data_IF_656896569384
#
_entry.id   IF_656896569384
#
_cell.length_a   1.000
_cell.length_b   1.000
_cell.length_c   1.000
_cell.angle_alpha   90.00
_cell.angle_beta   90.00
_cell.angle_gamma   90.00
#
_symmetry.space_group_name_H-M   'P 1'
#
loop_
_entity.id
_entity.type
_entity.pdbx_description
1 polymer ?
#
# COMPACT_ATOMS: atom_id res chain seq x y z
N UNK A 1 -30.52 10.09 19.14
CA UNK A 1 -29.38 9.23 19.54
C UNK A 1 -28.93 8.36 18.38
N UNK A 2 -29.32 7.64 17.34
CA UNK A 2 -28.86 6.24 16.68
C UNK A 2 -28.59 7.32 15.46
N UNK A 3 -29.04 8.26 15.08
CA UNK A 3 -28.75 9.74 14.32
C UNK A 3 -28.33 10.50 14.63
N UNK A 4 -27.75 10.42 16.06
CA UNK A 4 -26.78 11.40 15.89
C UNK A 4 -25.77 11.32 16.30
N UNK A 5 -25.10 9.77 15.92
CA UNK A 5 -24.21 8.98 16.28
C UNK A 5 -23.45 8.89 14.81
N UNK A 6 -22.31 8.95 14.86
CA UNK A 6 -21.72 9.07 13.53
C UNK A 6 -21.85 7.93 12.67
N UNK A 7 -22.13 6.39 13.75
CA UNK A 7 -22.18 5.48 13.10
C UNK A 7 -24.01 4.40 14.41
N UNK A 8 -24.87 4.33 13.64
CA UNK A 8 -26.25 4.15 14.08
C UNK A 8 -25.67 2.44 14.05
N UNK A 9 -26.04 1.72 15.11
CA UNK A 9 -26.60 0.26 15.13
C UNK A 9 -27.86 -0.06 15.69
N UNK A 10 -29.03 -0.77 14.94
CA UNK A 10 -30.42 -0.79 15.78
C UNK A 10 -29.99 -2.65 15.81
N UNK A 11 -30.76 -2.99 17.04
CA UNK A 11 -30.70 -4.30 17.01
C UNK A 11 -31.98 -4.39 16.53
N UNK A 12 -32.64 -5.48 15.62
CA UNK A 12 -33.69 -6.36 15.58
C UNK A 12 -34.60 -7.44 16.71
N UNK A 13 -35.74 -6.84 16.65
CA UNK A 13 -36.45 -7.59 17.74
C UNK A 13 -37.81 -7.85 17.36
N UNK A 14 -38.35 -8.13 18.52
CA UNK A 14 -40.03 -8.42 18.41
C UNK A 14 -41.01 -6.85 18.55
N UNK A 15 -39.88 -6.12 18.93
CA UNK A 15 -40.36 -5.06 19.93
C UNK A 15 -40.88 -3.64 18.90
N UNK A 16 -40.12 -3.94 17.69
CA UNK A 16 -39.82 -2.57 17.07
C UNK A 16 -39.42 -2.84 16.00
N UNK A 17 -39.52 -2.11 14.65
CA UNK A 17 -38.54 -1.63 13.74
C UNK A 17 -38.09 -0.25 13.58
N UNK A 18 -38.96 0.24 14.71
CA UNK A 18 -38.12 1.82 13.87
C UNK A 18 -36.83 2.22 14.12
N UNK A 19 -36.06 1.88 15.44
CA UNK A 19 -34.52 2.08 15.58
C UNK A 19 -33.94 1.45 14.32
N UNK A 20 -34.45 0.23 14.28
CA UNK A 20 -33.66 -0.80 13.05
C UNK A 20 -33.39 0.06 11.66
N UNK A 21 -34.73 0.35 10.92
CA UNK A 21 -35.30 1.27 9.82
C UNK A 21 -34.19 2.82 9.95
N UNK A 22 -33.67 3.15 11.29
CA UNK A 22 -33.50 4.56 10.92
C UNK A 22 -31.73 4.11 11.44
N UNK A 23 -31.30 2.80 11.26
CA UNK A 23 -29.86 2.57 11.79
C UNK A 23 -29.21 2.61 10.40
N UNK A 24 -27.67 2.59 10.69
CA UNK A 24 -27.29 1.96 9.35
C UNK A 24 -26.55 0.72 9.44
N UNK A 25 -26.81 -0.18 10.20
CA UNK A 25 -26.15 -1.58 10.48
C UNK A 25 -27.73 -2.33 11.43
N UNK A 26 -28.17 -3.47 11.06
CA UNK A 26 -29.10 -4.04 11.74
C UNK A 26 -28.67 -5.80 12.05
N UNK A 27 -28.60 -5.38 13.38
CA UNK A 27 -28.09 -7.02 13.92
C UNK A 27 -29.14 -7.14 14.69
N UNK A 28 -29.18 -8.84 14.81
CA UNK A 28 -30.09 -9.74 15.24
C UNK A 28 -30.04 -9.75 16.95
N UNK A 29 -28.48 -9.55 17.57
CA UNK A 29 -28.02 -9.93 18.87
C UNK A 29 -27.26 -8.94 19.62
N UNK A 30 -26.74 -8.42 20.41
CA UNK A 30 -25.82 -7.84 20.61
C UNK A 30 -24.64 -7.95 20.49
N UNK A 31 -24.65 -9.43 20.98
CA UNK A 31 -23.02 -10.44 20.46
C UNK A 31 -22.36 -10.08 19.39
N UNK A 32 -23.28 -9.49 18.23
CA UNK A 32 -22.63 -9.61 17.09
C UNK A 32 -21.91 -8.45 16.44
N UNK A 33 -21.95 -6.74 17.54
CA UNK A 33 -21.44 -5.87 17.44
C UNK A 33 -20.33 -6.10 17.52
N UNK A 34 -19.49 -6.79 18.75
CA UNK A 34 -18.21 -7.51 18.14
C UNK A 34 -17.34 -7.82 17.35
N UNK A 35 -18.38 -8.62 16.71
CA UNK A 35 -17.43 -9.02 15.18
C UNK A 35 -17.87 -8.29 13.96
N UNK A 36 -18.89 -7.15 14.20
CA UNK A 36 -19.22 -5.96 13.00
C UNK A 36 -18.36 -5.14 13.50
N UNK A 37 -18.11 -4.52 14.83
CA UNK A 37 -16.60 -3.52 14.65
C UNK A 37 -15.37 -4.43 15.22
N UNK A 38 -14.78 -5.42 15.59
CA UNK A 38 -13.48 -5.50 15.40
C UNK A 38 -12.72 -6.27 14.39
N UNK A 39 -13.81 -6.72 13.66
CA UNK A 39 -13.25 -7.79 12.29
C UNK A 39 -13.50 -6.86 11.33
N UNK A 40 -15.04 -6.17 11.29
CA UNK A 40 -15.48 -5.71 9.68
C UNK A 40 -14.93 -4.08 9.78
N UNK A 41 -15.00 -3.63 11.26
CA UNK A 41 -14.79 -2.10 11.27
C UNK A 41 -13.17 -2.04 11.07
N UNK A 42 -12.26 -2.97 11.73
CA UNK A 42 -10.26 -3.14 11.33
C UNK A 42 -10.36 -3.36 9.75
N UNK A 43 -10.84 -4.04 9.26
CA UNK A 43 -11.16 -4.50 7.66
C UNK A 43 -11.17 -3.71 6.72
N UNK A 44 -12.31 -2.75 7.27
CA UNK A 44 -12.77 -1.85 6.33
C UNK A 44 -12.01 -0.70 6.73
N UNK A 45 -11.42 -0.33 7.84
CA UNK A 45 -10.60 0.67 8.01
C UNK A 45 -9.40 0.28 7.47
N UNK A 46 -8.44 -0.22 7.32
CA UNK A 46 -7.52 -0.96 7.09
C UNK A 46 -7.63 -0.50 5.12
N UNK A 47 -8.65 -1.56 5.08
CA UNK A 47 -8.37 -1.15 3.17
C UNK A 47 -8.69 0.02 2.67
N UNK A 48 -9.46 0.54 2.96
CA UNK A 48 -9.72 2.14 2.59
C UNK A 48 -8.58 2.92 2.83
N UNK A 49 -7.84 2.97 3.83
CA UNK A 49 -6.97 3.56 4.27
C UNK A 49 -5.60 3.11 3.19
N UNK A 50 -5.22 2.23 2.87
CA UNK A 50 -4.51 1.93 2.18
C UNK A 50 -4.86 1.72 0.45
N UNK A 51 -6.33 1.48 0.36
CA UNK A 51 -6.57 2.13 -0.94
C UNK A 51 -6.41 3.55 -1.06
N UNK A 52 -6.79 4.57 -0.55
CA UNK A 52 -6.31 5.56 -1.27
C UNK A 52 -5.23 6.18 -0.98
N UNK A 53 -3.91 5.99 -0.09
CA UNK A 53 -2.50 5.97 0.10
C UNK A 53 -2.38 5.64 -1.60
N UNK A 54 -2.58 4.09 -1.82
CA UNK A 54 -2.20 3.80 -2.82
C UNK A 54 -2.85 4.76 -4.36
N UNK A 55 -4.21 5.13 -4.42
CA UNK A 55 -4.55 5.88 -5.13
C UNK A 55 -3.72 6.70 -5.38
N UNK A 56 -3.58 8.03 -4.45
CA UNK A 56 -2.52 9.24 -4.44
C UNK A 56 -1.23 8.68 -5.06
N UNK A 57 -0.66 7.41 -4.77
CA UNK A 57 0.90 6.98 -5.33
C UNK A 57 0.43 7.07 -7.37
N UNK A 58 -0.75 6.43 -7.38
CA UNK A 58 -0.44 5.48 -8.99
C UNK A 58 -0.84 7.04 -9.69
N UNK A 59 -1.65 8.20 -9.56
CA UNK A 59 -2.01 8.48 -10.18
C UNK A 59 -0.92 9.63 -10.31
N UNK A 60 -0.20 10.25 -8.91
CA UNK A 60 1.43 10.87 -8.86
C UNK A 60 1.72 10.67 -9.63
N UNK A 61 2.28 9.13 -10.07
CA UNK A 61 3.21 8.20 -10.45
C UNK A 61 2.75 8.40 -12.10
N UNK A 62 1.89 8.45 -12.61
CA UNK A 62 1.54 8.51 -13.72
C UNK A 62 1.45 9.92 -14.53
N UNK A 63 0.42 11.24 -13.54
CA UNK A 63 0.33 12.41 -14.02
C UNK A 63 1.66 13.66 -13.70
N UNK A 64 2.59 13.17 -13.06
CA UNK A 64 3.44 13.85 -13.07
C UNK A 64 4.84 13.19 -14.29
N UNK A 65 4.46 12.34 -14.70
CA UNK A 65 5.90 12.40 -16.16
C UNK A 65 4.96 12.69 -17.19
N UNK A 66 3.88 12.99 -17.09
CA UNK A 66 3.22 13.65 -18.53
C UNK A 66 4.14 15.29 -18.12
N UNK A 67 3.87 15.88 -16.55
CA UNK A 67 4.17 17.36 -16.64
C UNK A 67 5.82 17.17 -16.39
N UNK A 68 6.47 16.48 -16.42
CA UNK A 68 8.35 16.20 -17.09
C UNK A 68 8.11 16.08 -18.06
N UNK A 69 7.36 15.41 -18.74
CA UNK A 69 7.35 15.52 -20.50
C UNK A 69 7.57 17.21 -21.16
N UNK A 70 5.96 17.80 -20.92
CA UNK A 70 6.05 19.40 -20.51
C UNK A 70 7.07 19.91 -20.79
N UNK A 71 7.62 19.90 -19.57
CA UNK A 71 8.83 20.49 -19.28
C UNK A 71 10.22 20.82 -20.61
N UNK A 72 9.86 19.49 -20.23
CA UNK A 72 11.25 19.01 -21.50
C UNK A 72 11.31 19.24 -23.19
N UNK A 73 9.63 19.23 -23.53
CA UNK A 73 9.35 19.81 -24.82
C UNK A 73 9.46 21.15 -25.06
N UNK A 74 9.24 21.94 -23.77
CA UNK A 74 9.30 23.69 -23.35
C UNK A 74 7.96 23.93 -23.63
N UNK A 75 7.49 23.20 -23.00
CA UNK A 75 5.44 23.28 -22.76
C UNK A 75 4.84 23.52 -24.19
N UNK A 76 5.10 22.75 -25.03
CA UNK A 76 4.40 22.55 -26.21
C UNK A 76 2.93 21.83 -26.53
N UNK A 77 2.61 21.62 -25.81
CA UNK A 77 1.17 20.96 -25.33
C UNK A 77 1.16 19.81 -25.58
N UNK A 78 2.79 19.02 -26.00
CA UNK A 78 2.63 17.57 -27.03
C UNK A 78 2.71 16.26 -25.72
N UNK A 79 1.73 16.29 -25.82
CA UNK A 79 1.49 14.33 -24.77
C UNK A 79 2.41 13.58 -25.75
N UNK A 80 3.14 13.01 -24.48
CA UNK A 80 4.11 11.91 -24.83
C UNK A 80 2.90 10.27 -25.10
N UNK A 81 2.14 10.18 -24.36
CA UNK A 81 0.98 8.92 -24.42
C UNK A 81 0.03 9.45 -25.36
N UNK A 82 -0.25 8.18 -25.89
CA UNK A 82 -1.82 8.32 -26.94
C UNK A 82 -2.92 8.53 -25.66
N UNK A 83 -3.64 8.81 -26.27
CA UNK A 83 -5.36 9.60 -26.06
C UNK A 83 -6.03 8.50 -24.88
N UNK A 84 -6.06 7.15 -26.19
CA UNK A 84 -6.91 5.86 -25.68
C UNK A 84 -5.34 5.01 -24.05
N UNK A 85 -4.44 5.67 -24.53
CA UNK A 85 -3.26 5.14 -23.27
C UNK A 85 -3.84 5.82 -21.64
N UNK A 86 -4.23 6.88 -21.96
CA UNK A 86 -5.06 7.97 -20.98
C UNK A 86 -5.75 7.73 -20.33
N UNK A 87 -7.17 7.52 -21.29
CA UNK A 87 -8.30 6.94 -20.93
C UNK A 87 -7.93 5.42 -19.92
N UNK A 88 -7.88 4.58 -20.92
CA UNK A 88 -7.49 3.16 -20.34
C UNK A 88 -6.80 3.08 -19.15
N UNK A 89 -5.64 3.54 -18.64
CA UNK A 89 -4.92 4.04 -17.27
C UNK A 89 -5.78 3.88 -16.28
N UNK A 90 -6.95 4.67 -16.10
CA UNK A 90 -7.64 5.14 -14.55
C UNK A 90 -8.83 3.49 -14.66
N UNK A 91 -9.43 4.09 -15.92
CA UNK A 91 -11.01 3.15 -16.05
C UNK A 91 -10.26 1.33 -16.24
N UNK A 92 -9.77 1.18 -16.67
CA UNK A 92 -9.65 -0.73 -16.86
C UNK A 92 -8.18 -0.93 -16.24
N UNK A 93 -6.83 -0.50 -16.48
CA UNK A 93 -5.90 -1.01 -16.66
C UNK A 93 -5.13 -0.79 -14.64
N UNK A 94 -5.97 -0.10 -14.07
CA UNK A 94 -5.16 0.38 -12.85
C UNK A 94 -6.86 0.43 -11.60
N UNK A 95 -7.65 0.01 -11.95
CA UNK A 95 -8.77 0.20 -11.25
C UNK A 95 -9.16 -0.88 -10.57
N UNK A 96 -8.73 -2.29 -11.48
CA UNK A 96 -9.28 -3.54 -10.90
C UNK A 96 -8.29 -4.49 -9.99
N UNK A 97 -7.27 -3.77 -10.07
CA UNK A 97 -6.37 -3.85 -8.74
C UNK A 97 -6.40 -3.45 -7.81
N UNK A 98 -6.87 -2.07 -7.82
CA UNK A 98 -7.15 -1.46 -6.50
C UNK A 98 -8.38 -1.78 -6.09
N UNK A 99 -9.66 -2.28 -6.86
CA UNK A 99 -10.36 -2.98 -5.98
C UNK A 99 -10.17 -3.83 -5.29
N UNK A 100 -9.80 -4.65 -5.50
CA UNK A 100 -9.01 -5.96 -5.24
C UNK A 100 -8.59 -5.85 -4.11
N UNK A 101 -7.33 -4.42 -3.63
CA UNK A 101 -7.13 -4.62 -2.81
C UNK A 101 -7.70 -3.97 -1.19
N UNK A 102 -9.04 -2.80 -1.60
CA UNK A 102 -10.08 -2.76 -1.23
C UNK A 102 -11.08 -3.16 -0.96
N UNK A 103 -11.22 -4.53 -1.41
CA UNK A 103 -12.63 -5.34 -0.93
C UNK A 103 -12.29 -6.60 -0.87
N UNK A 104 -11.05 -7.72 -1.13
CA UNK A 104 -10.89 -8.94 -0.69
C UNK A 104 -9.22 -8.77 0.13
N UNK A 105 -9.12 -7.44 0.55
CA UNK A 105 -7.75 -7.56 1.84
C UNK A 105 -7.73 -8.26 2.92
N UNK A 106 -6.96 -8.84 3.54
CA UNK A 106 -6.98 -9.24 4.75
C UNK A 106 -6.07 -9.38 5.55
N UNK A 107 -5.28 -8.43 6.45
CA UNK A 107 -3.90 -9.01 7.15
C UNK A 107 -4.74 -9.77 8.27
N UNK A 108 -4.94 -9.97 8.62
CA UNK A 108 -5.44 -11.14 10.07
C UNK A 108 -6.65 -11.79 9.39
N UNK A 109 -6.85 -12.96 9.67
CA UNK A 109 -8.10 -13.34 9.94
C UNK A 109 -8.97 -13.76 11.00
N UNK A 110 -10.33 -13.39 10.51
CA UNK A 110 -11.51 -13.22 11.31
C UNK A 110 -11.35 -13.46 12.66
N UNK A 111 -11.11 -14.70 12.65
CA UNK A 111 -10.77 -15.93 13.96
C UNK A 111 -9.94 -14.80 15.09
N UNK A 112 -9.09 -14.47 14.80
CA UNK A 112 -7.60 -13.85 15.23
C UNK A 112 -8.07 -12.56 15.54
N UNK A 113 -8.49 -12.00 15.10
CA UNK A 113 -9.23 -10.34 14.85
C UNK A 113 -9.78 -10.59 15.90
N UNK A 114 -10.79 -11.37 16.64
CA UNK A 114 -11.49 -11.86 17.67
C UNK A 114 -11.06 -12.46 18.59
N UNK A 115 -9.89 -12.76 18.58
CA UNK A 115 -8.68 -13.50 19.70
C UNK A 115 -8.55 -12.08 20.31
N UNK A 116 -7.59 -11.21 19.63
CA UNK A 116 -7.04 -9.87 20.07
C UNK A 116 -7.57 -8.53 19.53
N UNK A 117 -8.34 -8.21 20.13
CA UNK A 117 -9.51 -7.27 20.18
C UNK A 117 -8.56 -5.73 19.98
N UNK A 118 -7.49 -5.30 20.59
CA UNK A 118 -6.55 -4.94 20.91
C UNK A 118 -5.76 -4.20 19.51
N UNK A 119 -5.87 -5.16 18.57
CA UNK A 119 -5.70 -4.64 16.45
C UNK A 119 -6.98 -3.42 16.43
N UNK A 120 -8.18 -3.34 17.04
CA UNK A 120 -9.07 -2.59 17.00
C UNK A 120 -8.61 -0.80 17.13
N UNK A 121 -7.90 -0.89 18.10
CA UNK A 121 -7.32 0.97 18.48
C UNK A 121 -6.60 0.88 17.94
N UNK A 122 -6.12 -0.15 16.35
CA UNK A 122 -5.16 0.92 15.00
C UNK A 122 -6.27 1.96 14.10
N UNK A 123 -7.23 1.52 14.81
CA UNK A 123 -8.40 2.87 13.94
C UNK A 123 -8.48 3.93 14.91
N UNK A 124 -8.78 4.04 15.63
CA UNK A 124 -9.07 5.17 16.51
C UNK A 124 -7.86 5.66 16.52
N UNK A 125 -6.51 5.47 17.01
CA UNK A 125 -5.47 6.10 16.56
C UNK A 125 -4.93 6.57 15.11
N UNK A 126 -5.56 6.10 14.22
CA UNK A 126 -5.49 7.05 12.87
C UNK A 126 -4.28 6.00 12.63
N UNK A 127 -4.03 5.00 12.75
CA UNK A 127 -2.35 4.72 12.38
C UNK A 127 -2.09 4.78 10.78
N UNK A 128 -3.26 4.17 10.27
CA UNK A 128 -2.92 4.36 8.95
C UNK A 128 -3.60 4.72 8.03
N UNK A 129 -4.26 6.30 8.41
CA UNK A 129 -4.72 7.59 8.05
C UNK A 129 -4.32 8.34 8.56
N UNK A 130 -2.53 8.64 8.62
CA UNK A 130 -1.84 9.47 8.87
C UNK A 130 -1.66 10.84 7.70
N UNK A 131 -1.29 11.54 8.01
CA UNK A 131 -0.91 12.72 7.12
C UNK A 131 0.26 12.43 6.50
N UNK A 132 1.01 12.02 7.48
CA UNK A 132 2.60 11.41 7.14
C UNK A 132 2.50 10.62 6.21
N UNK A 133 1.82 9.82 6.75
CA UNK A 133 1.53 8.50 5.39
C UNK A 133 1.43 8.28 4.32
N UNK A 134 0.70 9.44 3.90
CA UNK A 134 -0.53 9.83 3.05
C UNK A 134 0.98 10.67 2.10
N UNK A 135 1.27 11.88 2.65
CA UNK A 135 2.82 12.25 1.77
C UNK A 135 3.77 11.70 1.73
N UNK A 136 3.80 10.30 2.88
CA UNK A 136 5.05 9.13 2.15
C UNK A 136 4.85 8.06 0.87
N UNK A 137 3.29 8.08 1.06
CA UNK A 137 2.50 7.70 -0.55
C UNK A 137 3.11 8.39 -1.66
N UNK A 138 2.57 9.63 -1.33
CA UNK A 138 2.57 10.93 -2.58
C UNK A 138 4.13 11.06 -3.16
N UNK A 139 5.09 11.34 -2.09
CA UNK A 139 6.68 11.18 -2.44
C UNK A 139 7.23 10.19 -2.92
N UNK A 140 6.58 8.73 -2.35
CA UNK A 140 6.86 7.85 -3.01
C UNK A 140 6.47 7.87 -4.97
N UNK A 141 5.03 8.62 -5.19
CA UNK A 141 4.26 8.74 -6.40
C UNK A 141 5.78 9.27 -6.95
N UNK A 142 5.78 10.47 -6.39
CA UNK A 142 6.91 11.84 -7.04
C UNK A 142 8.20 10.60 -7.31
N UNK A 143 9.04 10.12 -6.26
CA UNK A 143 10.10 9.07 -7.00
C UNK A 143 9.80 8.61 -8.29
N UNK A 144 9.08 7.51 -7.96
CA UNK A 144 8.25 6.90 -9.08
C UNK A 144 8.55 7.74 -10.41
N UNK A 145 7.47 8.49 -10.84
CA UNK A 145 7.52 9.18 -11.60
C UNK A 145 9.05 10.02 -12.21
N UNK A 146 9.92 10.62 -11.37
CA UNK A 146 10.93 11.20 -11.84
C UNK A 146 11.66 10.04 -12.28
N UNK A 147 12.17 8.37 -11.33
CA UNK A 147 12.90 7.29 -11.86
C UNK A 147 12.18 7.14 -13.38
N UNK A 148 10.79 6.95 -13.89
CA UNK A 148 10.23 6.31 -14.77
C UNK A 148 10.38 7.15 -16.57
N UNK A 149 10.87 8.41 -15.76
CA UNK A 149 10.75 9.62 -16.84
C UNK A 149 12.60 9.42 -17.50
N UNK A 150 13.24 9.72 -16.07
CA UNK A 150 14.51 9.89 -16.32
C UNK A 150 14.98 8.87 -16.71
N UNK A 151 14.76 7.67 -16.37
CA UNK A 151 15.32 6.56 -16.78
C UNK A 151 14.95 5.92 -18.55
N UNK A 152 13.41 6.18 -18.69
CA UNK A 152 13.30 5.92 -20.07
C UNK A 152 13.87 6.46 -21.40
N UNK A 153 13.83 8.36 -20.37
CA UNK A 153 14.42 8.96 -21.66
C UNK A 153 16.32 9.13 -21.97
N UNK A 154 17.06 8.90 -20.91
CA UNK A 154 18.27 8.33 -20.69
C UNK A 154 18.66 7.61 -21.84
N UNK A 155 17.95 6.12 -20.92
CA UNK A 155 17.82 5.04 -22.51
C UNK A 155 17.84 5.17 -23.70
N UNK A 156 16.75 5.73 -23.83
CA UNK A 156 16.35 6.13 -25.53
C UNK A 156 16.97 7.42 -26.33
N UNK A 157 17.84 7.81 -25.45
CA UNK A 157 17.94 9.17 -25.75
C UNK A 157 19.21 9.15 -27.00
N UNK A 158 20.14 8.54 -26.37
CA UNK A 158 21.76 8.08 -26.97
C UNK A 158 21.88 6.41 -27.84
N UNK A 159 20.57 5.86 -27.34
CA UNK A 159 20.95 4.38 -28.01
C UNK A 159 20.38 3.97 -29.24
N UNK A 160 21.24 3.23 -30.18
CA UNK A 160 20.40 2.71 -30.97
C UNK A 160 19.21 1.41 -30.49
N UNK A 161 17.50 1.57 -30.97
CA UNK A 161 16.83 1.01 -30.30
C UNK A 161 16.26 -0.51 -30.67
N UNK A 162 17.62 -0.83 -32.60
CA UNK A 162 17.16 -1.62 -32.68
C UNK A 162 18.92 -2.03 -33.34
N UNK A 163 18.96 -2.98 -33.43
CA UNK A 163 19.93 -3.91 -34.00
C UNK A 163 20.77 -3.43 -35.28
N UNK A 164 19.77 -3.24 -35.83
CA UNK A 164 20.09 -1.98 -37.37
C UNK A 164 20.37 -0.63 -36.97
N UNK A 165 20.42 -0.26 -36.12
CA UNK A 165 21.11 1.31 -35.52
C UNK A 165 19.67 2.77 -35.57
N UNK A 166 18.57 2.04 -35.84
CA UNK A 166 17.80 3.13 -36.09
C UNK A 166 16.86 3.33 -34.39
N UNK A 167 16.83 4.61 -34.55
CA UNK A 167 16.71 5.49 -33.33
C UNK A 167 15.07 4.96 -32.54
N UNK A 168 14.78 4.92 -31.93
CA UNK A 168 13.55 5.08 -31.02
C UNK A 168 12.44 6.20 -31.48
N UNK A 169 11.15 6.55 -32.50
CA UNK A 169 10.38 7.61 -32.18
C UNK A 169 9.53 7.77 -31.12
N UNK A 170 9.22 8.88 -31.06
CA UNK A 170 8.26 9.35 -29.88
C UNK A 170 7.29 8.20 -29.19
N UNK A 171 6.43 7.87 -30.34
CA UNK A 171 5.39 6.73 -29.89
C UNK A 171 6.04 5.69 -29.18
N UNK A 172 6.88 4.88 -29.57
CA UNK A 172 8.18 4.02 -28.87
C UNK A 172 8.43 4.39 -27.96
N UNK A 173 9.20 5.02 -27.55
CA UNK A 173 9.30 5.93 -26.24
C UNK A 173 8.59 5.78 -25.00
N UNK A 174 7.24 6.70 -25.67
CA UNK A 174 5.95 6.96 -25.02
C UNK A 174 5.11 5.53 -24.88
N UNK A 175 5.57 4.36 -25.58
CA UNK A 175 4.80 3.08 -25.04
C UNK A 175 5.51 2.54 -24.12
N UNK A 176 6.99 2.62 -24.26
CA UNK A 176 7.65 1.54 -23.67
C UNK A 176 7.55 2.55 -21.86
N UNK A 177 6.92 3.86 -21.82
CA UNK A 177 7.51 4.90 -21.08
C UNK A 177 5.91 3.99 -20.23
N UNK A 178 5.01 4.11 -20.71
CA UNK A 178 3.39 3.90 -20.39
C UNK A 178 3.35 2.44 -19.68
N UNK A 179 4.19 1.56 -20.14
CA UNK A 179 4.62 -0.04 -20.00
C UNK A 179 5.15 0.05 -18.83
N UNK A 180 5.93 0.95 -18.58
CA UNK A 180 6.91 0.96 -17.32
C UNK A 180 6.17 1.35 -16.05
N UNK A 181 5.21 2.62 -16.31
CA UNK A 181 4.25 2.71 -15.71
C UNK A 181 3.28 1.18 -14.80
N UNK A 182 2.72 0.72 -15.90
CA UNK A 182 1.96 -0.16 -15.54
C UNK A 182 2.62 -0.99 -14.72
N UNK A 183 3.68 -1.78 -15.26
CA UNK A 183 4.20 -2.40 -14.75
C UNK A 183 5.06 -2.28 -12.78
N UNK A 184 5.11 -0.84 -12.59
CA UNK A 184 5.48 -0.29 -11.71
C UNK A 184 4.38 -0.33 -10.45
N UNK A 185 3.50 0.26 -10.75
CA UNK A 185 2.13 0.47 -10.45
C UNK A 185 1.38 -0.90 -10.18
N UNK A 186 1.63 -2.00 -10.63
CA UNK A 186 0.96 -3.38 -10.62
C UNK A 186 1.84 -3.98 -9.51
N UNK A 187 3.08 -3.95 -9.55
CA UNK A 187 3.74 -4.21 -8.91
C UNK A 187 4.13 -3.80 -7.38
N UNK A 188 3.67 -2.46 -7.11
CA UNK A 188 3.72 -1.74 -6.16
C UNK A 188 2.86 -2.46 -5.46
N UNK A 189 1.60 -2.69 -6.15
CA UNK A 189 0.08 -3.08 -5.25
C UNK A 189 0.52 -4.39 -4.76
N UNK A 190 1.27 -5.33 -5.74
CA UNK A 190 1.11 -6.99 -5.06
C UNK A 190 1.91 -6.42 -4.02
N UNK A 191 3.27 -5.81 -4.21
CA UNK A 191 4.00 -5.80 -2.72
C UNK A 191 3.30 -5.00 -1.77
N UNK A 192 2.21 -4.51 -1.38
CA UNK A 192 1.66 -4.03 -0.60
C UNK A 192 0.50 -5.22 -0.12
N UNK A 193 0.02 -5.90 -0.79
CA UNK A 193 -1.11 -6.89 -0.23
C UNK A 193 -0.12 -7.77 0.77
N UNK A 194 -0.87 -7.85 1.75
CA UNK A 194 -0.42 -9.16 2.52
C UNK A 194 -1.18 -10.44 2.59
N UNK A 195 -2.23 -10.39 1.83
CA UNK A 195 -3.07 -11.92 1.50
C UNK A 195 -3.25 -11.49 0.06
N UNK A 196 -2.28 -12.79 -0.60
CA UNK A 196 -2.72 -12.56 -1.96
C UNK A 196 -3.32 -13.46 -2.71
N UNK A 197 -4.32 -13.73 -2.13
CA UNK A 197 -5.64 -14.47 -3.13
C UNK A 197 -5.17 -14.82 -4.34
N UNK A 198 -6.22 -15.49 -5.32
CA UNK A 198 -6.25 -16.43 -6.40
C UNK A 198 -6.87 -15.10 -7.32
N UNK A 199 -7.77 -14.36 -6.86
CA UNK A 199 -8.38 -13.23 -7.34
C UNK A 199 -7.75 -11.96 -7.41
N UNK A 200 -7.15 -11.78 -6.16
CA UNK A 200 -5.78 -11.06 -6.98
C UNK A 200 -5.14 -10.96 -7.37
N UNK A 201 -4.35 -12.20 -7.45
CA UNK A 201 -3.63 -12.75 -9.10
C UNK A 201 -4.05 -11.98 -10.38
N UNK A 202 -5.29 -12.98 -10.13
CA UNK A 202 -5.81 -12.71 -11.77
C UNK A 202 -6.17 -11.05 -12.10
N UNK A 203 -6.31 -10.17 -11.07
CA UNK A 203 -6.70 -8.72 -11.45
C UNK A 203 -5.67 -8.07 -11.58
N UNK A 204 -4.13 -8.51 -10.99
CA UNK A 204 -2.76 -8.13 -11.06
C UNK A 204 -2.18 -8.35 -12.34
N UNK A 205 -2.47 -9.60 -12.33
CA UNK A 205 -1.55 -9.92 -13.39
C UNK A 205 -2.64 -9.76 -14.97
N UNK A 206 -3.65 -9.90 -14.72
CA UNK A 206 -4.87 -9.54 -15.81
C UNK A 206 -4.58 -8.31 -16.48
N UNK A 207 -4.32 -7.57 -15.25
CA UNK A 207 -4.13 -5.88 -15.50
C UNK A 207 -3.22 -5.39 -16.54
N UNK A 208 -2.00 -6.48 -16.24
CA UNK A 208 -0.67 -6.30 -17.39
C UNK A 208 -0.80 -6.79 -18.08
N UNK A 209 -1.81 -8.21 -18.49
CA UNK A 209 -2.17 -8.99 -20.02
C UNK A 209 -3.03 -8.39 -20.27
N UNK A 210 -4.17 -7.69 -19.85
CA UNK A 210 -4.69 -6.67 -20.83
C UNK A 210 -4.53 -5.40 -20.89
N UNK A 211 -3.57 -5.22 -21.19
CA UNK A 211 -2.54 -3.99 -21.34
C UNK A 211 -1.74 -4.59 -22.64
N UNK A 212 -1.54 -5.73 -22.65
CA UNK A 212 -0.51 -6.08 -24.05
C UNK A 212 -1.73 -7.21 -25.05
N UNK A 213 -2.64 -7.20 -24.47
CA UNK A 213 -3.73 -7.42 -25.15
C UNK A 213 -4.33 -6.49 -25.81
N UNK A 214 -4.43 -4.92 -25.48
CA UNK A 214 -5.07 -3.53 -26.15
C UNK A 214 -4.00 -3.32 -26.84
N UNK A 215 -2.51 -3.52 -26.92
CA UNK A 215 -2.02 -2.87 -27.80
C UNK A 215 -1.57 -3.81 -28.83
N UNK A 216 -1.83 -5.03 -28.67
CA UNK A 216 -2.11 -6.18 -30.05
C UNK A 216 -4.01 -5.64 -30.34
N UNK A 217 -4.52 -5.33 -29.93
CA UNK A 217 -5.61 -4.64 -31.01
C UNK A 217 -5.57 -3.88 -31.79
N UNK A 218 -5.01 -2.68 -30.31
CA UNK A 218 -4.87 -1.60 -30.90
C UNK A 218 -3.88 -1.18 -32.14
N UNK A 219 -3.10 -1.96 -32.29
CA UNK A 219 -1.35 -1.52 -33.06
C UNK A 219 -2.19 -2.94 -34.48
N UNK A 220 -3.52 -3.66 -34.27
CA UNK A 220 -3.71 -4.16 -35.45
C UNK A 220 -5.04 -3.80 -36.22
N UNK A 221 -5.47 -2.45 -35.34
CA UNK A 221 -6.70 -1.44 -35.78
C UNK A 221 -6.39 -1.04 -36.93
N UNK A 222 -7.36 -0.40 -37.82
CA UNK A 222 -7.28 0.40 -38.88
C UNK A 222 -5.90 1.69 -38.63
N UNK A 223 -5.15 1.63 -39.94
CA UNK A 223 -4.04 2.98 -39.42
C UNK A 223 -5.01 4.75 -39.24
N UNK A 224 -5.74 4.93 -39.83
CA UNK A 224 -6.71 5.72 -39.44
C UNK A 224 -7.07 5.58 -38.03
N UNK A 225 -7.38 4.81 -36.85
CA UNK A 225 -7.76 4.62 -35.95
C UNK A 225 -6.60 5.07 -34.96
N UNK A 226 -5.17 3.81 -35.11
CA UNK A 226 -4.04 4.22 -34.68
C UNK A 226 -2.86 4.85 -35.09
N UNK A 227 -3.00 5.62 -35.67
CA UNK A 227 -2.12 6.54 -36.37
C UNK A 227 -0.79 6.11 -36.09
N UNK A 228 -0.17 6.67 -35.29
CA UNK A 228 1.07 6.32 -34.98
C UNK A 228 1.51 4.84 -33.96
N UNK A 229 0.52 4.69 -32.90
CA UNK A 229 0.40 3.26 -32.79
C UNK A 229 0.42 1.99 -33.47
N UNK A 230 0.02 2.26 -34.95
CA UNK A 230 -0.21 0.74 -35.99
C UNK A 230 1.27 0.52 -35.90
N UNK A 231 1.25 -0.96 -35.23
CA UNK A 231 1.93 -2.50 -35.30
C UNK A 231 2.96 -2.07 -34.25
N UNK A 232 2.82 -1.29 -33.75
CA UNK A 232 4.03 -0.83 -32.55
C UNK A 232 4.43 -1.59 -31.77
N UNK A 233 3.74 -2.87 -31.04
CA UNK A 233 4.25 -3.89 -30.48
C UNK A 233 4.88 -4.67 -30.76
N UNK A 234 4.36 -5.21 -32.26
CA UNK A 234 5.17 -6.37 -33.07
C UNK A 234 6.16 -5.89 -33.28
N UNK A 235 6.27 -4.75 -34.04
CA UNK A 235 7.25 -4.55 -35.23
C UNK A 235 8.87 -3.34 -34.26
N UNK A 236 8.35 -2.33 -33.57
CA UNK A 236 9.31 -1.72 -33.10
C UNK A 236 9.83 -2.46 -31.36
N UNK A 237 8.45 -2.90 -30.63
CA UNK A 237 9.37 -2.72 -29.53
C UNK A 237 9.14 -4.56 -29.09
N UNK A 238 8.03 -5.04 -29.32
CA UNK A 238 8.84 -6.67 -28.95
C UNK A 238 10.39 -7.57 -29.12
N UNK A 239 10.70 -6.86 -30.69
CA UNK A 239 12.03 -7.07 -31.19
C UNK A 239 13.04 -6.66 -30.59
N UNK A 240 12.68 -5.43 -29.90
CA UNK A 240 13.82 -4.75 -29.20
C UNK A 240 14.28 -5.58 -27.82
N UNK A 241 15.56 -5.67 -27.57
CA UNK A 241 15.35 -6.49 -26.26
C UNK A 241 15.34 -5.38 -25.54
N UNK A 242 15.85 -4.00 -25.65
CA UNK A 242 16.00 -3.02 -25.06
C UNK A 242 14.94 -2.58 -24.33
N UNK A 243 13.59 -2.76 -24.90
CA UNK A 243 12.09 -2.19 -24.60
C UNK A 243 11.63 -3.50 -23.21
N UNK A 244 12.19 -4.79 -23.03
CA UNK A 244 12.06 -5.56 -22.30
C UNK A 244 12.51 -5.17 -21.22
N UNK A 245 14.39 -4.94 -21.32
CA UNK A 245 15.57 -4.43 -20.34
C UNK A 245 15.19 -3.40 -19.67
N UNK A 246 14.74 -2.34 -19.91
CA UNK A 246 14.17 -1.29 -19.52
C UNK A 246 12.76 -1.15 -19.08
N UNK A 247 11.90 -2.10 -19.36
CA UNK A 247 10.81 -2.01 -18.28
C UNK A 247 11.16 -2.70 -17.24
N UNK A 248 11.90 -3.68 -17.00
CA UNK A 248 12.15 -4.54 -15.96
C UNK A 248 13.15 -3.58 -14.79
N UNK A 249 13.79 -2.99 -15.61
CA UNK A 249 15.31 -1.91 -15.28
C UNK A 249 14.19 -0.92 -14.47
N UNK A 250 13.28 -0.29 -14.75
CA UNK A 250 12.73 0.99 -14.58
C UNK A 250 11.53 0.59 -13.61
N UNK A 251 10.95 -0.82 -13.64
CA UNK A 251 10.12 -1.20 -12.01
C UNK A 251 10.82 -1.80 -11.31
N UNK A 252 12.07 -2.64 -11.23
CA UNK A 252 12.77 -2.90 -9.68
C UNK A 252 13.48 -1.13 -9.50
N UNK A 253 13.87 -0.72 -10.12
CA UNK A 253 14.14 0.91 -9.46
C UNK A 253 13.38 1.74 -9.15
N UNK A 254 12.07 1.41 -9.43
CA UNK A 254 11.01 2.38 -8.33
C UNK A 254 10.53 1.50 -6.94
N UNK A 255 10.45 0.25 -7.51
CA UNK A 255 9.66 -0.60 -5.81
C UNK A 255 10.80 -0.87 -5.08
N UNK A 256 12.38 -1.12 -5.25
CA UNK A 256 13.29 -1.18 -4.40
C UNK A 256 13.39 -0.05 -3.18
N UNK A 257 12.88 0.92 -3.20
CA UNK A 257 12.97 1.73 -2.35
C UNK A 257 11.42 1.67 -1.02
N UNK A 258 10.71 1.25 -1.37
CA UNK A 258 9.44 0.64 -1.15
C UNK A 258 9.99 -0.96 -0.67
N UNK A 259 10.51 -1.27 -0.92
CA UNK A 259 10.66 -2.57 -0.38
C UNK A 259 11.87 -2.81 0.16
N UNK A 260 12.46 -1.58 0.14
CA UNK A 260 13.42 -1.82 0.85
C UNK A 260 13.02 -0.96 2.93
N UNK A 261 11.97 0.10 2.59
CA UNK A 261 11.52 0.44 3.82
C UNK A 261 10.62 -0.33 4.46
N UNK A 262 9.76 -1.24 3.34
CA UNK A 262 8.87 -2.93 4.48
C UNK A 262 9.47 -3.37 4.91
N UNK A 263 10.83 -4.00 4.71
CA UNK A 263 11.53 -4.75 4.94
C UNK A 263 12.44 -4.22 6.33
N UNK A 264 13.16 -3.65 6.42
CA UNK A 264 13.33 -2.32 7.44
C UNK A 264 12.63 -2.42 8.51
N UNK A 265 11.36 -2.15 7.89
CA UNK A 265 9.81 -2.06 9.29
C UNK A 265 9.82 -3.46 9.81
N UNK A 266 9.33 -4.01 9.21
CA UNK A 266 9.63 -5.23 9.98
C UNK A 266 10.46 -5.97 10.64
N UNK A 267 11.58 -5.42 10.27
CA UNK A 267 13.07 -5.96 10.95
C UNK A 267 12.95 -5.63 12.40
N UNK A 268 12.90 -4.39 11.92
CA UNK A 268 13.64 -3.44 12.98
C UNK A 268 12.47 -3.31 14.06
N UNK A 269 11.07 -2.32 13.88
CA UNK A 269 9.98 -1.86 14.49
C UNK A 269 8.62 -2.62 14.10
N UNK A 270 8.61 -3.88 14.34
CA UNK A 270 7.50 -4.34 13.78
C UNK A 270 6.09 -3.98 14.53
N UNK A 271 5.20 -3.64 13.51
CA UNK A 271 3.56 -3.38 14.20
C UNK A 271 2.88 -4.50 14.70
N UNK A 272 1.88 -4.52 15.53
CA UNK A 272 1.15 -5.76 16.06
C UNK A 272 0.80 -6.76 14.99
N UNK A 273 0.52 -6.18 14.24
CA UNK A 273 -0.31 -6.68 13.10
C UNK A 273 0.72 -7.95 11.93
N UNK A 274 2.39 -7.60 11.80
CA UNK A 274 2.97 -8.00 11.36
C UNK A 274 3.76 -9.35 12.30
N UNK A 275 3.67 -9.17 14.09
CA UNK A 275 4.11 -9.94 14.84
C UNK A 275 2.82 -11.42 15.10
N UNK A 276 1.59 -10.81 14.73
CA UNK A 276 0.09 -11.82 14.55
C UNK A 276 0.64 -12.53 13.82
N UNK A 277 0.90 -11.89 12.66
CA UNK A 277 1.04 -12.48 10.97
C UNK A 277 2.80 -13.83 11.58
N UNK A 278 3.41 -13.32 11.78
CA UNK A 278 4.89 -14.27 12.03
C UNK A 278 4.28 -15.33 13.21
N UNK A 279 3.74 -15.16 14.31
CA UNK A 279 3.22 -16.18 15.09
C UNK A 279 2.39 -17.24 14.42
N UNK A 280 1.65 -16.69 13.77
CA UNK A 280 0.56 -17.48 12.65
C UNK A 280 1.55 -18.16 11.51
N UNK A 281 2.23 -17.75 11.24
CA UNK A 281 3.35 -18.18 10.07
C UNK A 281 4.25 -19.22 10.45
N UNK A 282 4.79 -19.25 11.49
CA UNK A 282 5.62 -19.78 12.28
C UNK A 282 4.81 -20.99 13.35
N UNK A 283 3.68 -21.20 13.03
CA UNK A 283 2.65 -22.00 13.99
C UNK A 283 3.05 -21.90 14.99
N UNK A 284 3.74 -20.25 15.80
CA UNK A 284 3.94 -20.80 17.28
C UNK A 284 2.77 -20.62 18.40
N UNK A 285 1.44 -20.55 17.73
CA UNK A 285 0.09 -20.45 18.48
C UNK A 285 0.02 -21.87 18.90
N UNK A 286 0.42 -22.97 17.90
CA UNK A 286 0.47 -24.36 18.54
C UNK A 286 1.27 -24.81 19.00
N UNK A 287 2.74 -24.29 19.26
CA UNK A 287 3.42 -24.80 19.78
C UNK A 287 3.90 -24.08 21.14
N UNK A 288 3.35 -22.86 21.30
CA UNK A 288 3.33 -22.51 22.90
C UNK A 288 2.08 -21.39 23.22
N UNK A 289 1.23 -22.65 23.48
CA UNK A 289 -0.22 -21.86 23.74
C UNK A 289 0.02 -21.12 25.30
N UNK A 290 1.01 -21.61 25.74
CA UNK A 290 1.46 -20.64 27.04
C UNK A 290 1.50 -19.13 26.60
N UNK A 291 2.60 -19.14 26.32
CA UNK A 291 2.75 -17.24 25.38
C UNK A 291 1.83 -17.34 24.66
N UNK A 292 0.63 -17.82 24.16
CA UNK A 292 -0.41 -17.28 22.86
C UNK A 292 -1.56 -17.04 23.87
N UNK A 293 -1.66 -17.74 25.06
CA UNK A 293 -2.46 -16.73 25.76
C UNK A 293 -2.41 -16.01 26.90
N UNK A 294 -1.32 -15.94 27.18
CA UNK A 294 -1.17 -14.51 27.64
C UNK A 294 -0.90 -13.43 26.99
N UNK A 295 -0.66 -13.34 25.69
CA UNK A 295 -0.52 -12.04 25.13
C UNK A 295 -2.38 -11.57 24.34
N UNK A 296 -2.81 -12.74 24.16
CA UNK A 296 -4.36 -12.68 24.05
C UNK A 296 -4.88 -12.07 25.88
N UNK A 297 -4.80 -12.68 26.76
CA UNK A 297 -5.02 -12.66 27.80
C UNK A 297 -4.63 -10.59 28.01
N UNK A 298 -3.29 -10.03 27.80
CA UNK A 298 -3.43 -8.51 27.37
C UNK A 298 -3.77 -7.75 26.66
N UNK A 299 -4.36 -8.49 25.57
CA UNK A 299 -4.93 -7.94 24.46
C UNK A 299 -6.36 -7.59 24.92
N UNK A 300 -6.75 -8.19 25.92
CA UNK A 300 -8.61 -8.31 26.35
C UNK A 300 -8.27 -7.06 27.75
N UNK A 301 -7.07 -6.80 28.25
CA UNK A 301 -7.51 -5.99 29.52
C UNK A 301 -7.35 -4.83 28.84
N UNK A 302 -8.69 -3.75 29.87
CA UNK A 302 -8.73 -2.63 30.18
C UNK A 302 -7.81 -1.96 29.48
N UNK A 303 -7.71 -1.24 28.66
CA UNK A 303 -6.84 -0.22 28.02
C UNK A 303 -7.52 1.30 28.30
N UNK A 304 -7.06 1.63 29.54
CA UNK A 304 -7.51 3.07 29.84
C UNK A 304 -6.19 3.90 29.56
N UNK A 305 -6.37 4.31 28.34
CA UNK A 305 -5.60 4.93 27.88
C UNK A 305 -4.23 4.71 27.87
N UNK A 306 -4.30 4.90 26.36
CA UNK A 306 -2.83 5.13 25.97
C UNK A 306 -1.21 4.46 25.87
N UNK A 307 -1.14 3.78 24.98
CA UNK A 307 0.44 2.86 24.92
C UNK A 307 1.31 3.79 25.12
N UNK A 308 1.54 4.90 25.00
CA UNK A 308 2.43 6.37 24.68
C UNK A 308 2.38 6.41 26.51
N UNK A 309 1.50 6.47 27.20
CA UNK A 309 1.30 6.42 28.77
C UNK A 309 2.21 5.66 29.50
N UNK A 310 2.13 4.18 29.26
CA UNK A 310 2.89 2.82 29.08
C UNK A 310 4.51 3.35 29.06
N UNK A 311 4.83 3.32 28.15
CA UNK A 311 5.89 3.62 27.34
C UNK A 311 6.78 5.19 28.41
N UNK A 312 5.74 6.42 28.28
CA UNK A 312 6.37 7.25 29.01
C UNK A 312 6.41 6.81 30.68
N UNK A 313 5.55 6.01 31.45
CA UNK A 313 5.70 5.29 32.86
C UNK A 313 6.78 4.56 32.83
N UNK A 314 6.92 3.80 31.83
CA UNK A 314 8.20 3.21 31.74
C UNK A 314 9.65 3.78 31.43
N UNK A 315 9.58 5.11 30.37
CA UNK A 315 10.95 5.60 30.75
C UNK A 315 10.95 6.63 32.06
N UNK A 316 10.04 7.28 32.32
CA UNK A 316 10.38 7.90 34.10
C UNK A 316 10.39 6.79 35.05
N UNK A 317 10.22 5.34 34.77
CA UNK A 317 10.66 4.73 36.13
C UNK A 317 12.43 4.31 35.56
N UNK A 318 12.61 4.17 34.18
CA UNK A 318 14.01 3.97 34.33
C UNK A 318 14.99 5.39 34.17
N UNK A 319 14.17 6.25 33.58
CA UNK A 319 15.15 7.42 34.82
C UNK A 319 15.49 7.75 35.95
N UNK A 320 14.27 7.13 36.90
CA UNK A 320 14.25 7.10 38.39
C UNK A 320 14.83 6.01 38.76
N UNK A 321 15.67 4.75 38.04
CA UNK A 321 16.57 4.25 38.99
C UNK A 321 17.74 4.25 38.67
N UNK A 322 17.77 5.39 37.32
CA UNK A 322 19.44 5.88 37.05
C UNK A 322 19.75 7.05 37.80
N UNK A 323 18.52 8.07 38.30
CA UNK A 323 19.40 8.52 39.11
C UNK A 323 19.10 8.23 40.91
N UNK A 324 18.36 7.16 41.29
CA UNK A 324 19.09 6.75 41.95
C UNK A 324 19.86 5.88 42.37
N UNK A 325 20.62 5.58 41.29
CA UNK A 325 21.61 4.53 41.32
C UNK A 325 23.53 5.82 41.32
N UNK A 326 22.90 6.88 40.31
CA UNK A 326 23.96 8.01 40.55
C UNK A 326 23.83 8.35 42.12
N UNK A 327 22.59 8.79 42.90
CA UNK A 327 23.05 9.00 44.14
C UNK A 327 23.11 7.99 45.17
N UNK A 328 22.89 7.36 45.11
CA UNK A 328 23.82 5.81 45.71
C UNK A 328 25.24 5.77 45.62
N UNK A 329 25.82 5.77 44.43
CA UNK A 329 27.21 5.98 44.25
C UNK A 329 28.17 7.05 44.80
N UNK A 330 27.09 8.36 44.90
CA UNK A 330 27.54 9.73 45.12
C UNK A 330 27.83 9.92 46.92
N UNK A 331 26.73 8.75 47.49
CA UNK A 331 26.95 8.87 48.57
C UNK A 331 27.81 8.26 49.30
N UNK A 332 28.19 6.91 48.73
CA UNK A 332 29.66 5.70 48.63
C UNK A 332 30.84 6.51 48.73
N UNK A 333 31.08 7.41 47.56
CA UNK A 333 32.37 8.29 47.66
C UNK A 333 32.34 8.72 48.58
N UNK A 334 31.62 9.68 49.52
CA UNK A 334 31.85 10.87 50.39
C UNK A 334 32.21 10.16 51.91
N UNK A 335 31.77 8.74 52.00
CA UNK A 335 31.71 7.88 52.60
C UNK A 335 33.14 7.30 53.56
N UNK A 336 34.11 7.51 52.69
CA UNK A 336 35.38 6.76 52.74
C UNK A 336 36.08 7.24 54.20
N UNK A 337 36.27 7.05 55.08
CA UNK A 337 37.75 8.13 56.28
C UNK A 337 39.10 8.24 55.54
N UNK A 338 39.72 8.95 55.45
CA UNK A 338 41.23 9.28 55.03
C UNK A 338 41.60 9.05 55.95
N UNK A 339 42.58 7.73 55.78
CA UNK A 339 43.89 7.42 56.94
C UNK A 339 44.85 8.22 56.89
#
# INVERSE_FOLDING_TARGET
>A
MIQEADIGVGISGVEGMQAVMASDFSIAQFRFLERLLVVHGHWCYKRIAQMICYFFYKNIAFGLTLFYFEAYTGFSGQSVYDDWYMLLFNVILTSLPVISLGVFEQDVSSEVCLQFPALYQQGPKNLFFDWYRILGWMANGMYSSLVIFFLNINIFYNQGFRISGQTADMAAVGTTMFTSIIWAVNMQIALTMSHFTWIQHAFVWGSVATWYLFLLGYGMSSPLISGNAYQILIEALAPAPIYWASTLLVTAACNMPYLAHISYQRSVNPLDHHVIQEIKYYKKDLEDKHMWTRERSKARQETKIGFTARVDAKIRQLKGKLQKKYSATSVQQSSSPAS
#
